data_IF_999515462851
#
_entry.id   IF_999515462851
#
_cell.length_a   1.000
_cell.length_b   1.000
_cell.length_c   1.000
_cell.angle_alpha   90.00
_cell.angle_beta   90.00
_cell.angle_gamma   90.00
#
_symmetry.space_group_name_H-M   'P 1'
#
loop_
_entity.id
_entity.type
_entity.pdbx_description
1 polymer ?
#
# COMPACT_ATOMS: atom_id res chain seq x y z
N UNK A 1 12.37 -26.46 28.44
CA UNK A 1 12.54 -26.35 27.37
C UNK A 1 12.22 -26.02 26.40
N UNK A 2 11.15 -26.75 26.27
CA UNK A 2 9.73 -26.58 25.64
C UNK A 2 9.04 -26.12 24.94
N UNK A 3 8.66 -24.76 26.34
CA UNK A 3 7.96 -24.07 26.12
C UNK A 3 8.35 -22.62 25.14
N UNK A 4 10.01 -22.55 24.77
CA UNK A 4 10.26 -21.59 24.00
C UNK A 4 10.55 -22.21 22.48
N UNK A 5 10.61 -23.36 22.36
CA UNK A 5 10.61 -24.38 20.99
C UNK A 5 8.42 -24.09 20.37
N UNK A 6 8.11 -24.13 21.29
CA UNK A 6 6.92 -24.42 20.87
C UNK A 6 6.24 -23.01 20.13
N UNK A 7 6.74 -21.87 20.81
CA UNK A 7 5.85 -20.31 20.78
C UNK A 7 6.94 -20.28 19.50
N UNK A 8 8.27 -20.45 19.36
CA UNK A 8 9.07 -20.19 17.87
C UNK A 8 8.26 -20.91 17.02
N UNK A 9 7.81 -21.56 16.89
CA UNK A 9 7.24 -22.75 15.87
C UNK A 9 5.83 -22.53 15.08
N UNK A 10 5.27 -21.64 16.41
CA UNK A 10 4.26 -20.98 15.72
C UNK A 10 3.96 -19.51 15.21
N UNK A 11 5.25 -19.16 15.61
CA UNK A 11 5.48 -17.35 15.29
C UNK A 11 6.35 -17.56 13.71
N UNK A 12 6.80 -18.63 13.99
CA UNK A 12 7.54 -18.81 12.38
C UNK A 12 5.86 -19.99 11.40
N UNK A 13 5.55 -20.31 11.91
CA UNK A 13 3.70 -20.68 11.35
C UNK A 13 3.20 -19.62 10.73
N UNK A 14 2.90 -18.51 11.30
CA UNK A 14 2.57 -16.80 10.81
C UNK A 14 2.71 -16.32 10.26
N UNK A 15 4.62 -16.11 10.50
CA UNK A 15 5.30 -15.48 8.89
C UNK A 15 5.47 -16.39 8.07
N UNK A 16 5.33 -17.52 7.98
CA UNK A 16 5.30 -18.40 6.83
C UNK A 16 4.06 -18.10 6.35
N UNK A 17 3.22 -18.18 6.39
CA UNK A 17 1.54 -18.22 6.04
C UNK A 17 1.69 -16.72 5.47
N UNK A 18 1.92 -15.85 6.06
CA UNK A 18 1.62 -14.46 5.76
C UNK A 18 2.90 -14.21 4.21
N UNK A 19 4.05 -14.72 4.75
CA UNK A 19 5.24 -14.38 3.30
C UNK A 19 4.36 -15.53 1.85
N UNK A 20 4.14 -16.73 2.42
CA UNK A 20 3.22 -17.44 1.49
C UNK A 20 2.22 -16.84 0.74
N UNK A 21 1.30 -15.77 1.43
CA UNK A 21 0.31 -15.24 0.98
C UNK A 21 0.47 -14.15 -0.14
N UNK A 22 1.92 -13.32 0.49
CA UNK A 22 2.41 -12.56 -0.34
C UNK A 22 2.85 -13.34 -1.26
N UNK A 23 3.73 -14.19 -1.50
CA UNK A 23 4.30 -14.63 -2.29
C UNK A 23 3.41 -15.22 -3.58
N UNK A 24 2.31 -16.08 -3.12
CA UNK A 24 1.20 -16.38 -4.16
C UNK A 24 0.04 -15.15 -4.33
N UNK A 25 0.01 -14.33 -3.89
CA UNK A 25 -0.27 -12.83 -4.30
C UNK A 25 0.60 -11.83 -5.62
N UNK A 26 2.01 -12.43 -5.16
CA UNK A 26 2.47 -11.72 -6.44
C UNK A 26 2.66 -12.59 -7.74
N UNK A 27 2.74 -13.84 -7.63
CA UNK A 27 2.69 -14.64 -8.80
C UNK A 27 1.09 -14.73 -9.17
N UNK A 28 -0.14 -14.71 -8.37
CA UNK A 28 -1.29 -14.35 -9.10
C UNK A 28 -1.20 -13.40 -10.10
N UNK A 29 -1.04 -11.86 -9.69
CA UNK A 29 -0.92 -10.63 -10.30
C UNK A 29 0.21 -11.49 -11.57
N UNK A 30 1.13 -11.87 -11.26
CA UNK A 30 1.99 -12.02 -12.45
C UNK A 30 1.98 -12.70 -13.35
N UNK A 31 1.24 -13.63 -13.30
CA UNK A 31 1.14 -15.34 -14.28
C UNK A 31 -0.46 -15.12 -14.46
N UNK A 32 -1.84 -14.08 -14.13
CA UNK A 32 -3.16 -14.35 -14.46
C UNK A 32 -3.61 -13.57 -14.65
N UNK A 33 -4.99 -13.84 -15.29
CA UNK A 33 -5.68 -13.02 -15.87
C UNK A 33 -6.24 -11.12 -15.00
N UNK A 34 -5.80 -11.24 -14.23
CA UNK A 34 -6.15 -9.98 -13.22
C UNK A 34 -5.07 -9.00 -14.15
N UNK A 35 -3.69 -9.09 -14.47
CA UNK A 35 -3.21 -8.21 -15.51
C UNK A 35 -3.16 -7.38 -16.94
N UNK A 36 -4.51 -8.38 -17.68
CA UNK A 36 -5.58 -8.20 -18.30
C UNK A 36 -6.91 -7.25 -18.08
N UNK A 37 -7.25 -7.13 -16.87
CA UNK A 37 -8.35 -6.76 -16.13
C UNK A 37 -7.72 -5.08 -15.76
N UNK A 38 -6.67 -5.27 -15.79
CA UNK A 38 -5.91 -4.01 -15.08
C UNK A 38 -5.69 -2.80 -16.22
N UNK A 39 -5.41 -3.62 -17.45
CA UNK A 39 -5.44 -2.92 -18.81
C UNK A 39 -6.08 -1.19 -18.55
N UNK A 40 -5.26 -0.30 -19.16
CA UNK A 40 -6.33 1.46 -19.08
C UNK A 40 -7.63 1.40 -19.71
N UNK A 41 -7.08 0.41 -20.96
CA UNK A 41 -8.56 0.14 -21.81
C UNK A 41 -9.78 -0.49 -21.26
N UNK A 42 -9.39 -1.21 -20.22
CA UNK A 42 -10.27 -1.97 -19.46
C UNK A 42 -11.21 -0.84 -18.57
N UNK A 43 -9.96 -0.81 -17.52
CA UNK A 43 -10.78 0.74 -16.87
C UNK A 43 -11.29 2.33 -17.29
N UNK A 44 -10.44 2.53 -18.44
CA UNK A 44 -11.17 3.65 -19.25
C UNK A 44 -12.51 3.45 -19.36
N UNK A 45 -13.07 2.24 -20.12
CA UNK A 45 -14.17 1.60 -20.45
C UNK A 45 -15.69 1.30 -19.27
N UNK A 46 -14.85 0.70 -18.16
CA UNK A 46 -15.64 0.82 -16.88
C UNK A 46 -16.07 1.90 -16.62
N UNK A 47 -15.09 2.96 -16.54
CA UNK A 47 -15.68 3.76 -15.95
C UNK A 47 -16.32 4.75 -16.38
N UNK A 48 -16.26 4.98 -17.95
CA UNK A 48 -17.32 5.46 -18.61
C UNK A 48 -18.58 4.50 -18.69
N UNK A 49 -18.74 3.77 -18.44
CA UNK A 49 -20.19 3.23 -18.38
C UNK A 49 -20.85 3.03 -17.29
N UNK A 50 -19.85 3.32 -15.94
CA UNK A 50 -20.67 3.21 -14.90
C UNK A 50 -20.74 4.77 -14.27
N UNK A 51 -20.16 5.60 -14.77
CA UNK A 51 -20.36 7.24 -14.05
C UNK A 51 -20.18 7.55 -12.77
N UNK A 52 -20.91 7.66 -12.02
CA UNK A 52 -20.54 7.75 -10.73
C UNK A 52 -20.23 6.90 -9.73
N UNK A 53 -20.89 5.35 -10.03
CA UNK A 53 -20.17 4.05 -9.72
C UNK A 53 -18.56 3.77 -9.75
N UNK A 54 -18.41 3.97 -11.40
CA UNK A 54 -16.94 3.62 -11.58
C UNK A 54 -15.99 4.87 -10.65
N UNK A 55 -16.27 5.63 -9.71
CA UNK A 55 -14.98 5.90 -8.64
C UNK A 55 -14.86 4.95 -7.52
N UNK A 56 -16.05 4.75 -6.99
CA UNK A 56 -16.24 3.31 -6.10
C UNK A 56 -15.47 2.41 -6.06
N UNK A 57 -15.93 1.59 -7.38
CA UNK A 57 -15.48 0.50 -8.39
C UNK A 57 -13.67 0.53 -8.30
N UNK A 58 -13.38 1.52 -8.43
CA UNK A 58 -11.97 2.11 -8.79
C UNK A 58 -10.99 2.06 -7.72
N UNK A 59 -11.76 2.08 -6.47
CA UNK A 59 -11.38 2.34 -4.63
C UNK A 59 -10.86 1.31 -4.11
N UNK A 60 -12.21 0.41 -4.70
CA UNK A 60 -12.14 -1.20 -4.48
C UNK A 60 -11.02 -1.90 -4.84
N UNK A 61 -11.01 -1.57 -6.55
CA UNK A 61 -9.81 -2.18 -6.91
C UNK A 61 -8.56 -1.82 -6.81
N UNK A 62 -8.17 -0.52 -6.86
CA UNK A 62 -7.06 -0.11 -5.41
C UNK A 62 -6.74 -0.77 -3.62
N UNK A 63 -7.90 -0.72 -3.22
CA UNK A 63 -8.18 -1.29 -2.30
C UNK A 63 -7.38 -3.51 -2.02
N UNK A 64 -8.07 -3.78 -2.81
CA UNK A 64 -7.83 -4.43 -3.21
C UNK A 64 -6.12 -5.02 -4.07
N UNK A 65 -6.21 -4.27 -5.03
CA UNK A 65 -4.15 -3.98 -4.96
C UNK A 65 -3.24 -3.91 -4.12
N UNK A 66 -3.55 -3.22 -3.35
CA UNK A 66 -2.85 -3.03 -1.85
C UNK A 66 -2.60 -4.11 -1.21
N UNK A 67 -3.92 -4.91 -1.27
CA UNK A 67 -3.83 -6.23 -0.28
C UNK A 67 -2.95 -7.26 -1.20
N UNK A 68 -3.10 -7.39 -2.89
CA UNK A 68 -2.12 -7.63 -3.13
C UNK A 68 -0.90 -7.69 -3.30
N UNK A 69 -0.69 -6.53 -2.75
CA UNK A 69 0.89 -6.24 -2.92
C UNK A 69 1.29 -5.61 -3.71
N UNK A 70 0.44 -5.00 -4.59
CA UNK A 70 0.58 -4.31 -5.92
C UNK A 70 1.32 -2.54 -5.74
N UNK A 71 2.01 -2.15 -6.59
CA UNK A 71 2.85 -0.93 -5.85
C UNK A 71 1.34 0.23 -5.77
N UNK A 72 0.98 1.26 -5.51
CA UNK A 72 0.25 1.82 -5.55
C UNK A 72 0.55 2.98 -6.38
N UNK A 73 1.59 3.21 -6.78
CA UNK A 73 1.96 4.15 -8.07
C UNK A 73 1.61 3.97 -9.05
N UNK A 74 1.16 2.83 -9.46
CA UNK A 74 0.02 2.71 -10.64
C UNK A 74 -0.74 2.87 -10.97
N UNK A 75 -1.59 2.91 -10.07
CA UNK A 75 -3.05 3.03 -9.73
C UNK A 75 -3.56 4.42 -8.95
N UNK A 76 -2.17 5.47 -8.97
CA UNK A 76 -2.47 6.60 -8.84
C UNK A 76 -2.20 7.55 -10.26
N UNK A 77 -0.97 6.66 -11.04
CA UNK A 77 -1.40 7.32 -12.36
C UNK A 77 -2.82 6.66 -13.39
N UNK A 78 -3.13 5.87 -13.05
CA UNK A 78 -4.26 5.13 -14.01
C UNK A 78 -5.46 6.49 -13.02
N UNK A 79 -5.59 6.79 -12.14
CA UNK A 79 -6.38 7.45 -11.48
C UNK A 79 -6.38 9.08 -11.89
N UNK A 80 -4.95 9.61 -12.36
CA UNK A 80 -5.13 10.45 -12.83
C UNK A 80 -5.86 11.03 -14.68
N UNK A 81 -4.88 9.22 -15.02
CA UNK A 81 -5.30 9.62 -16.47
C UNK A 81 -7.05 9.13 -16.76
N UNK A 82 -7.97 8.33 -15.27
CA UNK A 82 -9.24 8.16 -15.79
C UNK A 82 -9.56 9.24 -15.39
N UNK A 83 -9.65 10.53 -14.07
CA UNK A 83 -10.33 10.98 -13.73
C UNK A 83 -9.81 12.47 -13.56
N UNK A 84 -8.72 12.60 -14.28
CA UNK A 84 -7.80 14.26 -14.47
C UNK A 84 -7.05 14.02 -13.00
N UNK A 85 -6.13 14.98 -12.73
CA UNK A 85 -5.12 15.12 -12.17
C UNK A 85 -5.45 15.73 -10.84
N UNK A 86 -6.54 16.44 -10.49
CA UNK A 86 -6.92 17.00 -9.29
C UNK A 86 -7.93 15.67 -8.74
N UNK A 87 -8.96 15.55 -9.03
CA UNK A 87 -9.88 14.27 -8.99
C UNK A 87 -9.14 12.87 -8.97
N UNK A 88 -8.43 12.91 -9.69
CA UNK A 88 -7.71 10.98 -9.95
C UNK A 88 -6.88 11.26 -8.71
N UNK A 89 -5.73 12.51 -7.97
CA UNK A 89 -5.01 12.57 -7.24
C UNK A 89 -5.66 12.45 -5.81
N UNK A 90 -7.27 12.82 -6.07
CA UNK A 90 -7.93 12.83 -4.46
C UNK A 90 -8.77 11.78 -3.88
N UNK A 91 -9.03 10.31 -5.45
CA UNK A 91 -9.44 9.36 -5.23
C UNK A 91 -8.61 8.39 -5.63
N UNK A 92 -7.34 8.32 -5.61
CA UNK A 92 -6.45 7.55 -5.48
C UNK A 92 -5.36 7.86 -4.23
N UNK A 93 -5.69 9.09 -3.34
CA UNK A 93 -5.68 9.34 -2.32
C UNK A 93 -6.28 8.80 -1.30
N UNK A 94 -7.34 8.58 -1.75
CA UNK A 94 -8.50 7.85 -0.73
C UNK A 94 -8.27 6.20 -0.64
N UNK A 95 -7.91 6.13 -1.94
CA UNK A 95 -8.15 4.56 -2.46
C UNK A 95 -6.21 3.79 -1.86
N UNK A 96 -5.58 4.81 -1.76
CA UNK A 96 -4.73 4.04 -0.80
C UNK A 96 -4.22 4.43 0.94
N UNK A 97 -5.37 5.12 1.28
CA UNK A 97 -5.88 5.33 2.97
C UNK A 97 -6.72 4.13 3.14
N UNK A 98 -7.44 3.83 2.09
CA UNK A 98 -8.38 2.52 2.65
C UNK A 98 -7.45 1.49 2.12
N UNK A 99 -6.69 1.46 1.27
CA UNK A 99 -5.75 0.29 0.91
C UNK A 99 -4.71 0.02 2.51
N UNK A 100 -4.19 0.73 2.79
CA UNK A 100 -2.98 0.69 3.85
C UNK A 100 -3.95 0.65 5.20
N UNK A 101 -5.16 0.94 5.27
CA UNK A 101 -6.17 0.44 6.29
C UNK A 101 -6.13 -0.87 6.62
N UNK A 102 -6.58 -1.30 5.16
CA UNK A 102 -6.64 -2.95 5.55
C UNK A 102 -5.73 -3.78 5.21
N UNK A 103 -4.44 -3.16 4.67
CA UNK A 103 -3.28 -4.02 4.68
C UNK A 103 -2.89 -4.12 6.02
N UNK A 104 -2.65 -3.71 7.00
CA UNK A 104 -1.97 -3.73 8.64
C UNK A 104 -3.77 -4.14 8.95
N UNK A 105 -4.53 -4.18 8.89
CA UNK A 105 -5.92 -4.87 9.14
C UNK A 105 -5.25 -5.93 9.03
N UNK A 106 -5.64 -6.97 8.02
CA UNK A 106 -5.21 -7.87 7.36
C UNK A 106 -3.60 -8.35 8.45
N UNK A 107 -2.59 -8.32 7.92
CA UNK A 107 -0.91 -8.34 8.64
C UNK A 107 -1.43 -8.37 10.08
N UNK A 108 -2.10 -7.59 10.99
CA UNK A 108 -2.58 -7.47 12.32
C UNK A 108 -3.19 -8.74 12.91
N UNK A 109 -4.36 -9.32 11.82
CA UNK A 109 -5.62 -10.41 12.27
C UNK A 109 -4.87 -11.51 11.93
N UNK A 110 -4.10 -12.00 10.75
CA UNK A 110 -3.12 -13.17 10.48
C UNK A 110 -1.93 -13.51 11.20
N UNK A 111 -0.60 -12.29 11.71
CA UNK A 111 0.18 -12.36 12.11
C UNK A 111 0.37 -12.15 13.47
N UNK A 112 -0.33 -11.26 13.85
CA UNK A 112 -0.36 -10.83 15.33
C UNK A 112 0.52 -9.78 15.57
N UNK A 113 1.23 -9.84 16.75
CA UNK A 113 2.70 -8.92 16.73
C UNK A 113 4.15 -9.84 16.50
N UNK A 114 4.06 -10.63 15.59
CA UNK A 114 4.48 -11.45 15.27
C UNK A 114 6.37 -11.19 15.03
N UNK A 115 7.03 -9.95 15.04
CA UNK A 115 7.85 -9.47 14.71
C UNK A 115 8.38 -8.95 16.34
N UNK A 116 7.76 -8.63 17.42
CA UNK A 116 7.81 -8.20 18.53
C UNK A 116 8.10 -9.37 19.48
N UNK A 117 7.76 -10.73 19.06
CA UNK A 117 8.17 -11.88 19.38
C UNK A 117 9.52 -12.28 19.40
N UNK A 118 10.34 -12.24 18.18
CA UNK A 118 11.18 -11.98 18.34
C UNK A 118 12.37 -11.64 18.91
N UNK A 119 13.36 -13.00 19.59
CA UNK A 119 14.33 -12.22 20.59
C UNK A 119 15.58 -12.09 19.38
N UNK A 120 15.64 -11.88 18.62
CA UNK A 120 16.75 -11.53 17.89
C UNK A 120 17.21 -9.89 18.24
N UNK A 121 18.11 -9.65 18.63
CA UNK A 121 19.06 -8.38 19.07
C UNK A 121 18.64 -7.31 17.97
N UNK A 122 19.40 -7.88 17.36
CA UNK A 122 19.20 -6.74 15.36
C UNK A 122 18.38 -6.69 15.43
N UNK A 123 16.78 -7.40 14.90
CA UNK A 123 15.19 -6.85 14.98
C UNK A 123 14.76 -6.25 16.53
N UNK A 124 15.37 -6.53 17.61
CA UNK A 124 14.73 -5.86 18.56
C UNK A 124 15.22 -4.08 18.16
N UNK A 125 16.56 -3.73 18.12
CA UNK A 125 16.97 -2.72 17.60
C UNK A 125 16.69 -1.89 16.59
N UNK A 126 15.90 -2.76 15.64
CA UNK A 126 15.16 -2.10 13.98
C UNK A 126 14.02 -1.93 14.57
N UNK A 127 13.17 -2.78 15.73
CA UNK A 127 12.08 -2.21 16.23
C UNK A 127 11.92 -0.93 16.86
N UNK A 128 13.00 -0.86 17.95
CA UNK A 128 12.92 0.32 19.11
C UNK A 128 13.15 1.29 18.14
N UNK A 129 13.85 1.79 17.34
CA UNK A 129 13.94 3.14 15.96
C UNK A 129 12.58 3.12 15.67
N UNK A 130 11.52 2.24 14.94
CA UNK A 130 10.79 2.51 14.51
C UNK A 130 9.86 2.51 15.77
N UNK A 131 9.32 2.34 16.62
CA UNK A 131 8.24 2.61 17.64
C UNK A 131 8.82 3.70 18.76
N UNK A 132 9.88 4.51 18.64
CA UNK A 132 10.60 5.72 18.85
C UNK A 132 9.34 6.71 18.46
N UNK A 133 9.18 6.95 17.02
CA UNK A 133 8.33 8.15 16.61
C UNK A 133 7.47 7.73 15.43
N UNK A 134 6.51 6.29 15.76
CA UNK A 134 5.71 5.92 14.50
C UNK A 134 5.40 6.46 13.52
N UNK A 135 4.92 7.84 13.70
CA UNK A 135 4.21 9.09 12.53
C UNK A 135 5.38 9.06 11.45
N UNK A 136 6.95 9.57 12.57
CA UNK A 136 7.92 10.43 11.66
C UNK A 136 8.17 9.38 10.62
N UNK A 137 8.76 8.00 11.47
CA UNK A 137 8.90 6.34 10.84
C UNK A 137 8.08 6.43 9.27
N UNK A 138 7.11 6.81 9.59
CA UNK A 138 6.20 6.35 8.27
C UNK A 138 5.88 7.38 7.47
N UNK A 139 6.01 8.32 7.67
CA UNK A 139 6.16 9.80 6.70
C UNK A 139 7.65 9.30 5.71
N UNK A 140 8.64 9.35 6.81
CA UNK A 140 10.13 8.71 6.00
C UNK A 140 9.84 7.74 5.33
N UNK A 141 9.53 6.81 5.44
CA UNK A 141 9.47 4.88 4.64
C UNK A 141 8.63 5.66 3.33
N UNK A 142 7.67 6.30 3.46
CA UNK A 142 6.36 6.48 2.79
C UNK A 142 7.17 7.76 1.26
N UNK A 143 7.64 8.75 2.37
CA UNK A 143 8.87 9.15 0.58
C UNK A 143 9.79 8.55 0.18
N UNK A 144 10.43 7.63 0.87
CA UNK A 144 11.29 6.85 0.31
C UNK A 144 10.83 5.51 -0.19
N UNK A 145 9.92 4.85 -0.04
CA UNK A 145 9.22 3.57 -0.56
C UNK A 145 7.70 4.34 -1.39
N UNK A 146 7.31 4.97 -0.86
CA UNK A 146 6.00 5.68 -1.77
C UNK A 146 4.84 4.51 -1.54
N UNK A 147 4.22 3.83 -2.26
CA UNK A 147 3.29 3.16 -1.69
C UNK A 147 3.69 1.55 -1.90
N UNK A 148 4.57 1.05 -1.25
CA UNK A 148 5.15 -0.44 -0.86
C UNK A 148 4.14 -0.82 0.26
N UNK A 149 2.85 -2.10 -0.19
CA UNK A 149 2.28 -2.22 0.95
C UNK A 149 3.33 -3.47 1.72
N UNK A 150 4.64 -3.45 1.44
CA UNK A 150 5.05 -4.76 2.47
C UNK A 150 5.67 -3.71 3.52
N UNK A 151 5.76 -2.63 3.66
CA UNK A 151 5.36 -1.77 5.08
C UNK A 151 4.54 -1.41 5.77
N UNK A 152 3.55 -1.77 5.14
CA UNK A 152 2.17 -2.12 5.98
C UNK A 152 2.17 -3.28 6.59
N UNK A 153 2.25 -4.50 5.80
CA UNK A 153 2.14 -5.47 6.51
C UNK A 153 3.62 -5.71 7.65
N UNK A 154 4.44 -5.66 7.25
CA UNK A 154 5.82 -5.21 8.13
C UNK A 154 5.15 -4.26 9.62
N UNK A 155 4.94 -3.19 9.46
CA UNK A 155 4.29 -2.44 10.09
C UNK A 155 3.26 -3.19 11.43
N UNK A 156 2.44 -3.88 10.64
CA UNK A 156 1.40 -4.47 11.24
C UNK A 156 1.60 -5.68 12.36
N UNK A 157 3.06 -5.90 12.19
CA UNK A 157 3.50 -7.17 12.73
C UNK A 157 4.01 -6.41 13.86
N UNK A 158 4.22 -5.30 14.23
CA UNK A 158 4.94 -4.44 15.35
C UNK A 158 4.25 -3.97 16.63
N UNK A 159 4.56 -3.36 17.18
CA UNK A 159 3.66 -2.82 18.92
C UNK A 159 2.66 -1.60 18.25
N UNK A 160 3.41 -1.16 16.76
CA UNK A 160 2.09 0.10 16.79
C UNK A 160 0.33 -0.08 16.45
N UNK A 161 0.36 0.71 16.84
CA UNK A 161 -0.67 1.06 16.65
C UNK A 161 -1.79 1.67 15.70
N UNK A 162 -2.81 0.67 15.12
CA UNK A 162 -3.68 0.92 13.79
C UNK A 162 -4.03 2.65 13.67
N UNK A 163 -4.15 3.65 14.84
CA UNK A 163 -4.60 5.02 14.59
C UNK A 163 -3.15 5.74 14.45
N UNK A 164 -1.84 5.21 15.12
CA UNK A 164 -0.49 6.36 14.23
C UNK A 164 -0.35 5.45 12.97
N UNK A 165 -0.44 4.72 13.01
CA UNK A 165 -0.15 3.85 11.54
C UNK A 165 -1.18 4.78 10.53
N UNK A 166 -2.42 5.49 10.54
CA UNK A 166 -3.09 5.65 9.84
C UNK A 166 -2.81 7.38 9.72
N UNK A 167 -2.63 7.83 10.68
CA UNK A 167 -2.01 9.06 10.83
C UNK A 167 -0.90 9.64 10.41
N UNK A 168 0.12 8.93 10.00
CA UNK A 168 1.56 8.50 9.50
C UNK A 168 1.29 8.65 8.02
N UNK A 169 -0.06 7.88 7.43
CA UNK A 169 -0.32 7.40 6.19
C UNK A 169 -0.90 8.53 5.67
N UNK A 170 -1.95 9.23 6.13
CA UNK A 170 -2.46 10.61 5.93
C UNK A 170 -1.60 11.38 5.33
N UNK A 171 -0.38 11.77 6.15
CA UNK A 171 0.33 12.78 6.07
C UNK A 171 1.49 12.17 4.98
N UNK A 172 1.70 11.13 5.35
CA UNK A 172 3.38 10.62 4.28
C UNK A 172 2.70 10.08 3.00
N UNK A 173 1.50 9.89 2.75
CA UNK A 173 1.37 9.73 1.35
C UNK A 173 0.64 11.14 0.71
N UNK A 174 0.34 11.95 1.41
CA UNK A 174 -0.22 13.20 0.69
C UNK A 174 0.94 13.97 -0.09
N UNK A 175 1.86 13.80 0.28
CA UNK A 175 3.24 14.76 -0.08
C UNK A 175 3.10 14.10 -1.57
N UNK A 176 3.77 12.59 -1.62
CA UNK A 176 3.84 12.25 -2.90
C UNK A 176 2.80 12.13 -3.87
N UNK A 177 1.68 11.83 -3.42
CA UNK A 177 0.36 11.86 -4.42
C UNK A 177 0.21 13.06 -4.34
N UNK A 178 0.03 14.62 -4.03
CA UNK A 178 0.24 15.83 -4.63
C UNK A 178 1.43 15.95 -5.38
N UNK A 179 2.59 15.67 -5.21
CA UNK A 179 3.69 15.83 -6.22
C UNK A 179 4.02 15.15 -7.34
N UNK A 180 3.36 13.98 -7.55
CA UNK A 180 3.31 12.96 -8.41
C UNK A 180 2.28 13.87 -9.48
N UNK A 181 1.08 14.81 -8.73
CA UNK A 181 -0.08 15.06 -10.03
C UNK A 181 -0.03 15.85 -10.05
N UNK A 182 0.86 17.16 -9.13
CA UNK A 182 1.43 18.26 -10.31
C UNK A 182 2.82 18.61 -11.05
N UNK A 183 2.97 17.77 -11.19
CA UNK A 183 4.72 17.03 -12.02
C UNK A 183 4.13 16.40 -12.85
N UNK A 184 2.83 15.66 -13.21
CA UNK A 184 2.10 15.25 -14.52
C UNK A 184 1.18 16.64 -15.05
N UNK A 185 0.89 17.46 -14.11
CA UNK A 185 0.15 18.51 -14.56
C UNK A 185 0.95 19.91 -15.16
N UNK A 186 2.39 19.44 -15.21
CA UNK A 186 3.11 20.81 -15.19
C UNK A 186 4.01 19.95 -16.48
N UNK A 187 4.49 18.75 -16.44
CA UNK A 187 4.75 17.69 -17.46
C UNK A 187 3.88 18.00 -18.86
N UNK A 188 2.73 18.26 -18.84
CA UNK A 188 1.64 18.12 -20.38
C UNK A 188 1.71 19.47 -20.77
N UNK A 189 1.83 20.11 -19.42
CA UNK A 189 1.68 21.68 -20.04
C UNK A 189 2.91 22.45 -20.60
N UNK A 190 3.99 21.61 -20.22
CA UNK A 190 5.34 22.03 -20.86
C UNK A 190 5.69 21.41 -22.33
N UNK A 191 5.25 20.33 -21.98
CA UNK A 191 5.22 19.25 -23.62
C UNK A 191 4.04 20.28 -24.45
N UNK A 192 2.90 20.41 -24.14
CA UNK A 192 1.94 21.24 -24.93
C UNK A 192 2.59 22.42 -26.09
N UNK A 193 3.32 23.08 -24.72
CA UNK A 193 3.97 24.57 -24.93
C UNK A 193 5.10 24.27 -26.41
N UNK A 194 5.75 23.19 -26.23
CA UNK A 194 6.60 22.96 -26.83
C UNK A 194 6.26 22.93 -28.34
N UNK A 195 4.80 21.88 -28.57
CA UNK A 195 4.41 21.96 -30.08
C UNK A 195 3.08 23.00 -30.66
N UNK A 196 3.12 23.92 -29.75
CA UNK A 196 2.39 25.38 -30.34
C UNK A 196 3.37 26.44 -30.64
#
# INVERSE_FOLDING_TARGET
>A
MDQNEDQQKNVALRIGGLILFILTSILLVKYTVVGTWLSLEHLQGMVEQTGYWGVLIFIALFVASAVMNIPGTAFLLLAIMLFGYWQGAIFAYIGALLGAWMTFFLGRTMGGKALTEIKNPTVKKLLAQVEVKPIRTLIVLRILVQFSPFVGYTLALTNIKQRQYMIGNVIGILIPTIGLSLGMYFFEDSVRALFT
#
